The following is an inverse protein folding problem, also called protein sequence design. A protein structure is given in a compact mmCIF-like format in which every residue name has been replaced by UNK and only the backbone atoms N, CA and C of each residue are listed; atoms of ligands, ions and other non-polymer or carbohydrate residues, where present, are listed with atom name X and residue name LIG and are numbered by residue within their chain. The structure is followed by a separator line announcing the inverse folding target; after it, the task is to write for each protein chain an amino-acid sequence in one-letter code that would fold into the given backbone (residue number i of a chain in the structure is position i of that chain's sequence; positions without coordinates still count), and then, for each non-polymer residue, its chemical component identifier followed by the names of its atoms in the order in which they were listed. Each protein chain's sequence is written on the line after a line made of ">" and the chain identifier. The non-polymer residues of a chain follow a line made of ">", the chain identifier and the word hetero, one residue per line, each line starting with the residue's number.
data_IF_503029170411
#
_entry.id   IF_503029170411
#
_cell.length_a   1.000
_cell.length_b   1.000
_cell.length_c   1.000
_cell.angle_alpha   90.00
_cell.angle_beta   90.00
_cell.angle_gamma   90.00
#
_symmetry.space_group_name_H-M   'P 1'
#
loop_
_entity.id
_entity.type
_entity.pdbx_description
1 polymer ?
#
# COMPACT_ATOMS: atom_id res chain seq x y z
N UNK A 1 -8.76 -45.18 -44.14
CA UNK A 1 -7.74 -43.98 -43.52
C UNK A 1 -8.68 -43.35 -42.89
N UNK A 2 -9.24 -43.43 -41.47
CA UNK A 2 -10.35 -42.65 -40.84
C UNK A 2 -9.59 -42.31 -39.62
N UNK A 3 -8.71 -42.73 -38.96
CA UNK A 3 -7.86 -41.99 -37.43
C UNK A 3 -7.13 -40.97 -37.58
N UNK A 4 -6.61 -40.66 -38.48
CA UNK A 4 -5.87 -39.89 -38.52
C UNK A 4 -5.84 -38.21 -38.18
N UNK A 5 -7.65 -37.75 -38.48
CA UNK A 5 -8.20 -36.76 -38.37
C UNK A 5 -8.51 -36.50 -36.93
N UNK A 6 -8.65 -37.27 -36.05
CA UNK A 6 -8.53 -37.24 -34.90
C UNK A 6 -7.54 -36.60 -33.94
N UNK A 7 -6.42 -37.42 -34.28
CA UNK A 7 -5.11 -37.23 -33.87
C UNK A 7 -4.76 -35.77 -34.31
N UNK A 8 -4.85 -35.15 -35.32
CA UNK A 8 -4.35 -34.26 -35.74
C UNK A 8 -5.78 -32.83 -34.89
N UNK A 9 -6.74 -33.24 -34.78
CA UNK A 9 -7.24 -32.32 -33.60
C UNK A 9 -6.95 -31.71 -32.46
N UNK A 10 -6.52 -33.12 -31.67
CA UNK A 10 -6.31 -33.22 -30.23
C UNK A 10 -5.01 -32.57 -29.99
N UNK A 11 -3.75 -32.52 -31.51
CA UNK A 11 -2.76 -31.82 -31.12
C UNK A 11 -2.78 -29.98 -31.50
N UNK A 12 -4.10 -29.82 -32.23
CA UNK A 12 -4.39 -28.89 -32.50
C UNK A 12 -4.89 -27.64 -30.95
N UNK A 13 -5.43 -28.57 -30.52
CA UNK A 13 -6.14 -27.72 -28.81
C UNK A 13 -4.94 -28.12 -27.78
N UNK A 14 -4.14 -28.83 -28.35
CA UNK A 14 -2.99 -28.95 -26.78
C UNK A 14 -2.08 -27.49 -27.66
N UNK A 15 -1.93 -27.00 -28.70
CA UNK A 15 -1.13 -26.32 -28.86
C UNK A 15 -1.58 -24.62 -28.70
N UNK A 16 -3.09 -24.60 -28.32
CA UNK A 16 -4.07 -23.36 -27.93
C UNK A 16 -3.78 -23.12 -26.50
N UNK A 17 -3.63 -24.19 -25.82
CA UNK A 17 -2.62 -24.07 -24.05
C UNK A 17 -1.40 -23.47 -24.14
N UNK A 18 -1.25 -22.58 -24.82
CA UNK A 18 -0.49 -21.80 -24.76
C UNK A 18 -0.81 -20.94 -23.82
N UNK A 19 0.04 -21.38 -22.89
CA UNK A 19 0.18 -20.52 -21.23
C UNK A 19 0.49 -19.26 -22.27
N UNK A 20 -1.04 -18.65 -21.62
CA UNK A 20 -0.69 -16.94 -21.43
C UNK A 20 0.20 -16.53 -19.69
N UNK A 21 1.46 -16.45 -20.33
CA UNK A 21 1.89 -16.19 -19.29
C UNK A 21 2.12 -14.64 -19.09
N UNK A 22 0.73 -14.16 -18.84
CA UNK A 22 0.96 -12.84 -18.41
C UNK A 22 1.71 -11.97 -18.05
N UNK A 23 2.80 -11.51 -18.23
CA UNK A 23 3.63 -10.75 -17.76
C UNK A 23 2.66 -10.32 -16.57
N UNK A 24 3.07 -10.47 -15.32
CA UNK A 24 2.03 -10.16 -14.00
C UNK A 24 3.20 -9.20 -14.09
N UNK A 25 2.80 -7.56 -14.31
CA UNK A 25 3.57 -6.65 -13.76
C UNK A 25 3.58 -6.76 -12.29
N UNK A 26 4.79 -6.47 -12.20
CA UNK A 26 5.19 -6.39 -10.81
C UNK A 26 4.62 -5.72 -9.81
N UNK A 27 4.39 -6.30 -8.71
CA UNK A 27 3.24 -5.30 -7.77
C UNK A 27 3.93 -4.40 -7.14
N UNK A 28 3.57 -3.26 -7.20
CA UNK A 28 4.07 -1.87 -6.78
C UNK A 28 2.96 -1.19 -5.40
N UNK A 29 3.77 -1.55 -4.25
CA UNK A 29 2.94 -0.84 -3.51
C UNK A 29 3.12 0.88 -3.38
N UNK A 30 2.32 1.68 -3.06
CA UNK A 30 2.71 3.35 -2.55
C UNK A 30 1.74 2.95 -1.68
N UNK A 31 2.44 4.01 -0.23
CA UNK A 31 1.63 4.37 0.84
C UNK A 31 1.64 5.85 1.07
N UNK A 32 1.12 6.59 1.59
CA UNK A 32 1.25 8.16 2.00
C UNK A 32 -0.18 7.68 3.51
N UNK A 33 0.80 8.46 4.25
CA UNK A 33 -0.51 8.93 5.22
C UNK A 33 0.13 10.64 5.99
N UNK A 34 -0.45 11.32 6.31
CA UNK A 34 -0.56 12.57 6.46
C UNK A 34 -1.89 12.62 7.56
N UNK A 35 -0.89 13.72 8.71
CA UNK A 35 -0.96 14.05 9.81
C UNK A 35 -1.39 15.63 9.47
N UNK A 36 -2.96 16.24 9.82
CA UNK A 36 -3.06 17.48 10.30
C UNK A 36 -3.06 18.08 11.74
N UNK A 37 -2.49 19.22 12.01
CA UNK A 37 -2.28 20.23 13.36
C UNK A 37 -2.53 21.38 12.59
N UNK A 38 -3.85 22.15 13.22
CA UNK A 38 -4.68 23.54 13.11
C UNK A 38 -4.71 23.85 11.48
N UNK A 39 -5.53 23.12 10.53
CA UNK A 39 -5.04 22.77 9.24
C UNK A 39 -3.90 22.82 8.67
N UNK A 40 -2.71 22.70 9.34
CA UNK A 40 -1.14 23.11 9.09
C UNK A 40 -1.03 20.81 8.67
N UNK A 41 -0.29 20.47 7.80
CA UNK A 41 0.29 19.20 7.71
C UNK A 41 1.38 19.21 8.51
N UNK A 42 1.70 18.35 9.30
CA UNK A 42 2.33 18.11 10.48
C UNK A 42 3.42 17.15 10.35
N UNK A 43 2.80 16.17 9.95
CA UNK A 43 3.28 14.87 9.60
C UNK A 43 2.99 14.18 8.35
N UNK A 44 4.15 13.76 7.34
CA UNK A 44 3.65 13.00 6.18
C UNK A 44 5.07 11.36 6.28
N UNK A 45 4.31 10.59 6.59
CA UNK A 45 4.63 9.24 6.75
C UNK A 45 4.20 8.79 4.67
N UNK A 46 5.69 8.41 4.14
CA UNK A 46 5.81 7.49 2.92
C UNK A 46 6.21 6.38 2.65
N UNK A 47 5.83 5.65 1.84
CA UNK A 47 6.51 3.91 1.79
C UNK A 47 6.09 3.86 -0.03
N UNK A 48 7.52 4.14 -0.82
CA UNK A 48 7.52 3.19 -2.85
C UNK A 48 8.28 1.87 -2.52
N UNK A 49 7.24 0.78 -3.21
CA UNK A 49 8.17 -0.52 -3.14
C UNK A 49 9.09 -0.18 -3.67
N UNK A 50 9.15 0.28 -5.00
CA UNK A 50 9.60 0.52 -6.34
C UNK A 50 11.25 1.20 -6.10
N UNK A 51 10.72 2.33 -4.91
CA UNK A 51 12.11 2.35 -4.46
C UNK A 51 12.95 1.86 -3.44
N UNK A 52 12.14 1.27 -2.78
CA UNK A 52 12.26 0.88 -1.03
C UNK A 52 12.43 1.67 -0.12
N UNK A 53 11.87 3.10 -0.14
CA UNK A 53 12.34 3.94 0.58
C UNK A 53 11.32 4.39 1.74
N UNK A 54 10.73 3.85 2.75
CA UNK A 54 10.23 4.66 3.92
C UNK A 54 10.49 5.94 4.23
N UNK A 55 9.77 7.30 4.41
CA UNK A 55 10.48 8.58 4.74
C UNK A 55 9.20 8.72 5.90
N UNK A 56 9.91 9.48 6.60
CA UNK A 56 8.77 10.61 7.73
C UNK A 56 9.54 12.15 7.39
N UNK A 57 8.59 13.19 6.93
CA UNK A 57 8.24 14.62 6.93
C UNK A 57 7.72 15.05 8.34
N UNK A 58 8.55 15.98 8.80
CA UNK A 58 7.23 16.06 9.82
C UNK A 58 7.92 17.87 10.66
N UNK A 59 6.81 18.68 10.55
CA UNK A 59 7.25 20.07 10.85
C UNK A 59 7.76 20.19 12.31
N UNK A 60 8.75 20.92 12.46
CA UNK A 60 9.73 21.33 13.49
C UNK A 60 8.92 22.74 14.13
N UNK A 61 9.15 22.96 15.38
CA UNK A 61 8.46 24.33 15.87
C UNK A 61 9.36 25.06 15.24
N UNK A 62 10.72 25.07 14.58
CA UNK A 62 11.37 26.41 14.48
C UNK A 62 10.78 26.49 12.72
N UNK A 63 9.44 26.04 12.29
CA UNK A 63 8.55 26.35 11.11
C UNK A 63 9.15 25.36 9.91
N UNK A 64 10.36 24.81 10.37
CA UNK A 64 10.84 23.89 9.04
C UNK A 64 10.63 22.20 9.43
N UNK A 65 10.70 21.73 7.57
CA UNK A 65 10.50 20.02 7.90
C UNK A 65 11.34 19.69 7.51
N UNK A 66 11.84 18.39 8.55
CA UNK A 66 12.94 17.96 8.28
C UNK A 66 12.33 16.30 7.95
N UNK A 67 13.53 16.05 7.30
CA UNK A 67 13.02 14.50 6.81
C UNK A 67 13.77 13.04 7.26
N UNK A 68 13.33 12.35 7.70
CA UNK A 68 14.25 10.87 8.02
C UNK A 68 13.74 10.13 6.96
N UNK A 69 14.97 9.28 6.67
CA UNK A 69 14.55 7.82 5.55
C UNK A 69 15.29 6.68 6.15
N UNK A 70 14.77 5.99 5.56
CA UNK A 70 14.95 4.31 5.90
C UNK A 70 14.88 3.14 4.56
N UNK A 71 15.75 2.72 4.01
CA UNK A 71 15.30 1.58 2.95
C UNK A 71 14.99 0.25 3.77
N UNK A 72 13.42 0.16 3.38
CA UNK A 72 13.28 -1.38 3.86
C UNK A 72 12.85 -1.91 2.41
N UNK A 73 13.23 -2.47 1.87
CA UNK A 73 12.78 -4.24 1.31
C UNK A 73 12.03 -5.09 1.23
N UNK A 74 11.16 -4.98 1.20
CA UNK A 74 9.94 -5.53 1.16
C UNK A 74 10.21 -6.67 0.04
N UNK A 75 10.54 -7.67 0.62
CA UNK A 75 10.21 -9.05 -1.17
C UNK A 75 8.20 -9.52 -1.55
N UNK A 76 9.15 -9.48 -2.64
CA UNK A 76 7.89 -10.24 -3.34
C UNK A 76 6.89 -10.93 -2.90
N UNK A 77 6.89 -11.75 -1.36
CA UNK A 77 6.13 -12.67 -0.47
C UNK A 77 5.36 -11.59 0.18
N UNK A 78 6.62 -10.26 0.77
CA UNK A 78 5.77 -9.28 1.61
C UNK A 78 4.74 -8.56 0.98
N UNK A 79 5.01 -8.13 -0.74
CA UNK A 79 4.08 -7.21 -1.00
C UNK A 79 2.96 -8.12 -1.75
N UNK A 80 2.56 -9.40 -1.99
CA UNK A 80 2.07 -10.25 -2.08
C UNK A 80 1.05 -10.50 -1.13
N UNK A 81 1.43 -11.17 0.38
CA UNK A 81 0.73 -10.89 1.30
C UNK A 81 -0.37 -9.68 1.76
N UNK A 82 0.26 -8.69 1.24
CA UNK A 82 -0.72 -7.49 1.75
C UNK A 82 -1.91 -7.31 1.29
N UNK A 83 -1.26 -7.83 -0.72
CA UNK A 83 -2.44 -7.76 -1.93
C UNK A 83 -3.52 -8.50 -1.50
N UNK A 84 -2.96 -9.96 -1.61
CA UNK A 84 -4.29 -10.94 -1.01
C UNK A 84 -4.96 -10.71 -0.08
N UNK A 85 -4.69 -9.98 1.76
CA UNK A 85 -5.03 -9.36 2.45
C UNK A 85 -6.21 -8.21 1.93
N UNK A 86 -5.83 -7.41 1.06
CA UNK A 86 -6.41 -6.65 0.18
C UNK A 86 -7.57 -7.21 -0.35
N UNK A 87 -7.45 -8.19 -0.80
CA UNK A 87 -8.22 -9.15 -1.84
C UNK A 87 -9.22 -9.78 -1.45
N UNK A 88 -9.15 -9.90 0.00
CA UNK A 88 -9.68 -11.14 0.81
C UNK A 88 -10.57 -9.64 1.56
N UNK A 89 -10.36 -9.22 2.01
CA UNK A 89 -11.12 -7.65 3.12
C UNK A 89 -12.07 -6.90 1.84
N UNK A 90 -11.91 -6.55 1.06
CA UNK A 90 -12.72 -5.59 0.04
C UNK A 90 -12.93 -4.37 0.38
N UNK A 91 -12.16 -3.60 1.16
CA UNK A 91 -12.75 -2.49 1.68
C UNK A 91 -13.18 -1.64 0.46
N UNK A 92 -13.94 -0.87 0.97
CA UNK A 92 -14.73 0.51 -0.19
C UNK A 92 -13.36 0.78 -0.99
N UNK A 93 -12.91 1.60 0.26
CA UNK A 93 -11.85 2.67 -0.99
C UNK A 93 -10.41 2.12 0.01
N UNK A 94 -9.20 2.46 -1.10
CA UNK A 94 -8.08 2.26 0.02
C UNK A 94 -7.31 3.44 0.27
N UNK A 95 -8.36 4.37 1.18
CA UNK A 95 -7.91 5.44 1.40
C UNK A 95 -8.89 5.98 3.02
N UNK A 96 -8.40 6.27 4.18
CA UNK A 96 -9.08 6.28 5.35
C UNK A 96 -8.94 7.30 5.91
N UNK A 97 -9.86 8.57 6.40
CA UNK A 97 -9.36 9.69 7.14
C UNK A 97 -10.64 9.09 8.23
N UNK A 98 -9.42 10.11 9.13
CA UNK A 98 -10.23 10.85 10.43
C UNK A 98 -10.31 12.11 10.67
N UNK A 99 -11.06 12.49 11.15
CA UNK A 99 -12.27 14.00 11.49
C UNK A 99 -12.16 13.74 12.44
N UNK A 100 -12.20 15.88 13.39
CA UNK A 100 -12.67 15.67 14.59
C UNK A 100 -14.30 15.96 14.14
N UNK A 101 -14.80 16.56 15.31
CA UNK A 101 -16.39 16.41 15.84
C UNK A 101 -16.50 17.80 14.79
N UNK A 102 -16.12 18.82 14.53
CA UNK A 102 -16.26 20.01 13.69
C UNK A 102 -15.99 19.52 12.28
N UNK A 103 -15.75 18.53 11.66
CA UNK A 103 -15.43 18.03 10.56
C UNK A 103 -13.99 18.90 10.04
N UNK A 104 -13.05 18.81 10.89
CA UNK A 104 -12.15 19.00 10.75
C UNK A 104 -10.94 18.10 9.96
N UNK A 105 -10.16 17.62 9.21
CA UNK A 105 -9.58 16.39 9.06
C UNK A 105 -7.99 16.46 9.68
N UNK A 106 -8.06 15.47 10.68
CA UNK A 106 -6.75 15.16 11.42
C UNK A 106 -5.77 14.49 10.91
N UNK A 107 -5.99 13.54 9.97
CA UNK A 107 -5.60 12.21 9.18
C UNK A 107 -5.96 12.02 7.99
N UNK A 108 -5.24 11.43 6.74
CA UNK A 108 -5.49 10.80 6.18
C UNK A 108 -4.33 9.68 5.45
N UNK A 109 -4.75 8.39 5.47
CA UNK A 109 -3.70 7.15 4.75
C UNK A 109 -4.29 6.68 3.85
N UNK A 110 -3.64 6.05 2.78
CA UNK A 110 -3.70 6.01 1.44
C UNK A 110 -3.30 5.06 0.88
N UNK A 111 -3.27 3.76 0.58
CA UNK A 111 -2.64 2.82 -0.18
C UNK A 111 -2.44 2.46 -1.55
N UNK A 112 -1.72 2.10 -2.43
CA UNK A 112 -2.23 2.08 -3.71
C UNK A 112 -1.19 0.40 -4.16
N UNK A 113 -1.64 -0.02 -5.03
CA UNK A 113 -1.09 -1.24 -5.69
C UNK A 113 -1.17 -0.37 -7.59
N UNK A 114 0.18 -0.70 -8.01
CA UNK A 114 0.19 -0.47 -9.48
C UNK A 114 -0.08 0.97 -10.03
N UNK A 115 0.22 1.85 -8.99
CA UNK A 115 0.21 3.06 -9.65
C UNK A 115 -1.23 3.47 -10.02
N UNK A 116 -1.96 3.60 -9.87
CA UNK A 116 -3.26 4.78 -10.59
C UNK A 116 -2.85 5.96 -9.92
N UNK A 117 -3.16 7.00 -11.46
CA UNK A 117 -2.38 8.29 -11.75
C UNK A 117 -3.40 8.96 -10.57
N UNK A 118 -4.13 8.82 -9.70
CA UNK A 118 -5.10 9.92 -8.76
C UNK A 118 -5.10 9.34 -7.30
N UNK A 119 -4.49 8.53 -6.54
CA UNK A 119 -3.94 8.78 -5.07
C UNK A 119 -4.56 9.74 -3.93
N UNK A 120 -4.37 10.76 -4.31
CA UNK A 120 -4.81 12.21 -3.92
C UNK A 120 -6.17 12.27 -3.58
N UNK A 121 -6.88 11.86 -4.54
CA UNK A 121 -8.51 11.92 -5.18
C UNK A 121 -9.38 10.53 -4.52
N UNK A 122 -8.69 9.60 -4.33
CA UNK A 122 -9.88 8.45 -3.36
C UNK A 122 -10.20 9.17 -2.07
N UNK A 123 -11.93 8.53 -2.46
CA UNK A 123 -12.93 9.25 -1.67
C UNK A 123 -12.36 8.08 -0.38
N UNK A 124 -12.76 8.69 0.97
CA UNK A 124 -12.46 8.15 2.35
C UNK A 124 -13.63 6.76 2.51
N UNK A 125 -12.76 6.40 3.30
CA UNK A 125 -13.93 5.06 3.98
C UNK A 125 -15.19 5.81 4.72
N UNK A 126 -15.89 5.51 5.23
CA UNK A 126 -17.06 6.49 5.53
C UNK A 126 -17.66 5.53 6.43
N UNK A 127 -17.74 4.29 6.10
CA UNK A 127 -18.43 3.28 6.90
C UNK A 127 -16.96 2.68 7.99
N UNK A 128 -17.63 2.51 9.48
CA UNK A 128 -16.57 1.57 10.22
C UNK A 128 -15.76 0.47 10.02
N UNK A 129 -16.74 -0.37 9.65
CA UNK A 129 -16.08 -1.85 8.67
C UNK A 129 -15.62 -1.89 7.73
N UNK A 130 -15.76 -0.51 6.97
CA UNK A 130 -14.77 -0.07 5.65
C UNK A 130 -13.12 0.52 6.18
N UNK A 131 -13.43 1.39 7.43
CA UNK A 131 -12.24 1.69 8.31
C UNK A 131 -11.34 0.74 8.69
N UNK A 132 -12.08 0.06 9.55
CA UNK A 132 -11.32 -1.43 10.56
C UNK A 132 -10.70 -1.99 9.14
N UNK A 133 -11.77 -2.34 7.74
CA UNK A 133 -10.93 -3.80 6.96
C UNK A 133 -9.73 -2.86 6.28
N UNK A 134 -9.21 -1.48 6.17
CA UNK A 134 -8.61 -0.84 5.37
C UNK A 134 -7.24 -0.83 6.74
N UNK A 135 -7.47 -0.44 8.04
CA UNK A 135 -6.73 -0.80 8.95
C UNK A 135 -5.92 -1.99 9.04
N UNK A 136 -6.58 -3.01 9.11
CA UNK A 136 -5.95 -4.19 8.97
C UNK A 136 -4.67 -4.22 7.73
N UNK A 137 -4.93 -3.62 6.69
CA UNK A 137 -4.15 -3.94 5.62
C UNK A 137 -3.16 -2.82 5.74
N UNK A 138 -3.00 -1.93 6.00
CA UNK A 138 -1.92 -0.63 7.08
C UNK A 138 -1.24 -0.99 8.24
N UNK A 139 -1.60 -2.05 8.90
CA UNK A 139 -1.20 -2.18 9.68
C UNK A 139 -0.66 -3.46 9.59
N UNK A 140 -0.31 -4.26 7.85
CA UNK A 140 0.23 -5.19 7.46
C UNK A 140 1.42 -4.61 6.91
N UNK A 141 1.33 -4.02 6.61
CA UNK A 141 2.24 -2.77 5.72
C UNK A 141 3.27 -2.76 6.99
N UNK A 142 2.66 -1.88 7.97
CA UNK A 142 3.35 -1.29 9.29
C UNK A 142 4.35 -2.60 9.97
N UNK A 143 4.02 -3.93 9.82
CA UNK A 143 4.18 -5.31 10.45
C UNK A 143 5.92 -5.12 9.76
N UNK A 144 6.18 -4.86 8.91
CA UNK A 144 7.48 -4.66 7.87
C UNK A 144 8.36 -3.60 7.91
N UNK A 145 7.49 -2.45 7.58
CA UNK A 145 8.39 -1.57 7.87
C UNK A 145 9.31 -0.82 9.08
N UNK A 146 7.79 -1.23 10.29
CA UNK A 146 8.54 -0.24 11.63
C UNK A 146 9.82 -1.24 12.19
N UNK A 147 10.08 -2.38 12.17
CA UNK A 147 11.28 -3.00 12.67
C UNK A 147 12.57 -2.10 12.05
N UNK A 148 12.70 -2.24 10.79
CA UNK A 148 13.72 -1.20 10.08
C UNK A 148 13.89 0.23 10.57
N UNK A 149 12.46 1.14 10.60
CA UNK A 149 12.43 2.36 11.26
C UNK A 149 12.93 2.46 12.65
N UNK A 150 12.50 1.72 13.41
CA UNK A 150 12.63 1.37 14.95
C UNK A 150 14.30 1.33 15.45
N UNK A 151 14.93 0.43 14.22
CA UNK A 151 16.47 0.32 14.41
C UNK A 151 17.49 1.52 14.52
N UNK A 152 17.03 1.68 12.90
CA UNK A 152 17.78 3.43 13.13
C UNK A 152 17.37 4.69 13.75
N UNK A 153 16.25 4.75 14.23
CA UNK A 153 15.55 5.95 14.81
C UNK A 153 14.96 5.35 15.87
N UNK A 154 15.85 4.89 17.12
CA UNK A 154 15.17 4.19 18.37
C UNK A 154 14.69 5.69 19.19
N UNK A 155 15.15 6.49 19.59
CA UNK A 155 14.56 7.72 20.38
C UNK A 155 13.21 8.04 20.24
N UNK A 156 12.86 7.52 18.72
CA UNK A 156 11.70 8.31 18.65
C UNK A 156 10.22 7.30 18.97
N UNK A 157 11.30 5.86 19.74
CA UNK A 157 9.90 5.12 20.00
C UNK A 157 10.37 5.08 21.81
N UNK A 158 11.33 5.93 22.80
CA UNK A 158 11.38 5.81 24.17
C UNK A 158 10.44 6.94 24.33
N UNK A 159 9.46 6.52 25.12
CA UNK A 159 8.58 7.11 25.65
C UNK A 159 9.01 8.72 26.60
N UNK A 160 9.00 10.12 25.66
CA UNK A 160 9.71 11.12 26.51
C UNK A 160 8.18 11.81 27.51
#
# INVERSE_FOLDING_TARGET
>A
MKNYKIITLVLLILSTQSCFTQKKDKLHLFYKDILYYNKVIDEIKSYDSKTAIYQVKQLYPDGNYKTKAVKVNLTQQNLQDIYDLYLKLKPKNLRNCIFADNNELLSSSTISFNKDKNIENFPCNESFTDKEKYVQIEAKLYEFILPTYRLQFPDEFIQK
#
